data_IF_996557418993
#
_entry.id   IF_996557418993
#
_cell.length_a   1.000
_cell.length_b   1.000
_cell.length_c   1.000
_cell.angle_alpha   90.00
_cell.angle_beta   90.00
_cell.angle_gamma   90.00
#
_symmetry.space_group_name_H-M   'P 1'
#
loop_
_entity.id
_entity.type
_entity.pdbx_description
1 polymer ?
#
# COMPACT_ATOMS: atom_id res chain seq x y z
N UNK A 1 -12.35 4.38 6.53
CA UNK A 1 -12.56 3.47 4.83
C UNK A 1 -14.11 3.51 5.02
N UNK A 2 -15.15 3.32 4.14
CA UNK A 2 -16.46 3.04 4.36
C UNK A 2 -16.50 1.39 4.22
N UNK A 3 -17.57 0.80 4.80
CA UNK A 3 -17.68 -0.60 5.09
C UNK A 3 -17.89 -1.10 3.48
N UNK A 4 -18.40 -0.28 2.72
CA UNK A 4 -18.91 -0.97 1.27
C UNK A 4 -17.31 -1.05 0.47
N UNK A 5 -16.57 0.20 1.07
CA UNK A 5 -15.39 -0.22 0.27
C UNK A 5 -14.37 -1.26 0.70
N UNK A 6 -14.18 -1.45 1.68
CA UNK A 6 -13.81 -3.11 2.10
C UNK A 6 -14.42 -4.32 1.68
N UNK A 7 -15.67 -4.20 1.58
CA UNK A 7 -16.68 -5.51 0.84
C UNK A 7 -15.87 -5.09 -0.48
N UNK A 8 -16.11 -4.35 -1.18
CA UNK A 8 -15.68 -4.01 -2.62
C UNK A 8 -14.12 -4.69 -2.71
N UNK A 9 -13.15 -3.97 -2.04
CA UNK A 9 -11.91 -4.35 -1.97
C UNK A 9 -11.75 -6.16 -1.90
N UNK A 10 -12.23 -6.58 -0.92
CA UNK A 10 -12.14 -8.26 -0.68
C UNK A 10 -13.20 -8.80 -2.42
N UNK A 11 -14.10 -8.77 -2.89
CA UNK A 11 -14.94 -9.01 -3.85
C UNK A 11 -13.98 -9.00 -4.98
N UNK A 12 -13.07 -8.09 -4.93
CA UNK A 12 -11.88 -7.26 -5.92
C UNK A 12 -10.86 -8.72 -5.91
N UNK A 13 -10.13 -9.04 -4.44
CA UNK A 13 -9.03 -9.32 -4.51
C UNK A 13 -9.89 -11.13 -4.87
N UNK A 14 -11.02 -11.52 -4.23
CA UNK A 14 -11.50 -12.76 -4.19
C UNK A 14 -11.96 -13.06 -5.89
N UNK A 15 -12.07 -12.14 -6.84
CA UNK A 15 -12.49 -12.64 -7.99
C UNK A 15 -10.86 -12.97 -8.81
N UNK A 16 -10.06 -12.23 -8.42
CA UNK A 16 -8.51 -12.38 -8.93
C UNK A 16 -7.71 -13.57 -8.52
N UNK A 17 -7.53 -13.91 -6.96
CA UNK A 17 -6.99 -15.14 -6.49
C UNK A 17 -7.01 -16.82 -7.21
N UNK A 18 -6.08 -16.67 -7.42
CA UNK A 18 -5.77 -18.26 -8.28
C UNK A 18 -5.67 -17.89 -9.49
N UNK A 19 -6.73 -16.88 -10.34
CA UNK A 19 -6.56 -16.40 -11.18
C UNK A 19 -6.09 -15.20 -12.12
N UNK A 20 -5.58 -14.16 -11.42
CA UNK A 20 -4.59 -13.28 -12.26
C UNK A 20 -3.38 -12.44 -11.51
N UNK A 21 -2.08 -12.11 -11.53
CA UNK A 21 -1.51 -11.99 -11.23
C UNK A 21 -2.02 -10.56 -10.48
N UNK A 22 -1.78 -9.73 -9.01
CA UNK A 22 -2.19 -8.46 -8.96
C UNK A 22 -0.84 -8.12 -8.01
N UNK A 23 -0.76 -6.95 -8.51
CA UNK A 23 0.55 -5.84 -7.48
C UNK A 23 -0.14 -4.74 -6.58
N UNK A 24 0.11 -4.78 -5.54
CA UNK A 24 -0.67 -4.11 -5.06
C UNK A 24 0.65 -2.98 -4.05
N UNK A 25 0.64 -1.71 -3.97
CA UNK A 25 1.44 -0.80 -3.29
C UNK A 25 0.75 -0.07 -2.03
N UNK A 26 1.12 -0.41 -0.81
CA UNK A 26 0.46 0.20 0.41
C UNK A 26 1.39 0.99 1.05
N UNK A 27 1.55 2.48 1.45
CA UNK A 27 2.14 2.49 2.74
C UNK A 27 2.09 2.08 4.18
N UNK A 28 0.87 1.00 4.13
CA UNK A 28 0.85 0.64 5.50
C UNK A 28 0.78 -0.52 5.68
N UNK A 29 1.38 -1.16 6.69
CA UNK A 29 1.67 -2.82 6.83
C UNK A 29 0.57 -3.64 6.76
N UNK A 30 0.96 -4.31 6.46
CA UNK A 30 -0.26 -5.76 6.42
C UNK A 30 -1.00 -5.93 7.75
N UNK A 31 -0.29 -5.90 8.86
CA UNK A 31 -0.43 -6.06 10.26
C UNK A 31 -1.70 -4.56 10.31
N UNK A 32 -1.49 -3.43 9.78
CA UNK A 32 -2.36 -2.35 10.37
C UNK A 32 -3.87 -2.77 9.61
N UNK A 33 -3.61 -3.42 8.33
CA UNK A 33 -4.93 -3.68 7.75
C UNK A 33 -6.37 -3.75 8.06
N UNK A 34 -6.28 -4.43 9.54
CA UNK A 34 -7.49 -4.82 9.97
C UNK A 34 -8.57 -3.39 10.97
N UNK A 35 -7.43 -2.04 11.27
CA UNK A 35 -7.96 -1.29 11.44
C UNK A 35 -8.24 -0.52 10.27
N UNK A 36 -7.43 -0.33 9.86
CA UNK A 36 -8.11 0.51 8.00
C UNK A 36 -8.90 0.02 7.80
N UNK A 37 -9.59 -1.17 7.31
CA UNK A 37 -10.74 -1.46 6.99
C UNK A 37 -11.69 -1.84 7.82
N UNK A 38 -11.87 -1.42 9.46
CA UNK A 38 -12.41 -1.30 10.48
C UNK A 38 -13.58 -2.43 10.12
N UNK A 39 -13.01 -3.99 9.65
CA UNK A 39 -13.98 -5.40 9.79
C UNK A 39 -12.59 -6.08 9.93
N UNK A 40 -12.41 -6.62 11.37
CA UNK A 40 -10.82 -7.99 11.48
C UNK A 40 -11.30 -9.34 10.71
N UNK A 41 -12.78 -9.79 10.20
CA UNK A 41 -12.94 -10.64 10.19
C UNK A 41 -12.83 -10.79 8.43
N UNK A 42 -13.18 -9.69 7.98
CA UNK A 42 -13.39 -9.43 6.52
C UNK A 42 -11.45 -9.26 5.89
N UNK A 43 -10.93 -8.60 6.83
CA UNK A 43 -9.74 -8.54 6.77
C UNK A 43 -8.69 -9.99 6.69
N UNK A 44 -8.84 -10.38 7.45
CA UNK A 44 -8.29 -11.81 8.16
C UNK A 44 -8.53 -12.54 6.54
N UNK A 45 -9.90 -12.58 5.85
CA UNK A 45 -10.10 -13.52 5.03
C UNK A 45 -9.46 -12.83 3.62
N UNK A 46 -9.71 -11.72 3.64
CA UNK A 46 -8.91 -10.72 2.63
C UNK A 46 -7.02 -11.28 2.56
N UNK A 47 -6.68 -10.95 3.60
CA UNK A 47 -5.03 -11.04 4.19
C UNK A 47 -4.58 -12.32 3.92
N UNK A 48 -5.55 -13.21 4.24
CA UNK A 48 -5.10 -14.89 3.48
C UNK A 48 -5.35 -15.25 2.05
N UNK A 49 -6.19 -14.64 1.81
CA UNK A 49 -5.96 -14.73 -0.01
C UNK A 49 -4.77 -14.34 -0.75
N UNK A 50 -4.59 -12.65 -0.14
CA UNK A 50 -3.92 -12.12 -0.94
C UNK A 50 -2.09 -12.49 -0.46
N UNK A 51 -1.93 -13.11 0.76
CA UNK A 51 -0.64 -13.16 1.16
C UNK A 51 -0.27 -15.06 0.40
N UNK A 52 -1.43 -15.62 0.44
CA UNK A 52 -0.82 -17.08 0.10
C UNK A 52 0.11 -17.57 -1.47
N UNK A 53 -0.06 -16.89 -2.33
CA UNK A 53 0.61 -16.86 -3.69
C UNK A 53 1.27 -14.83 -3.85
N UNK A 54 1.59 -14.66 -2.59
CA UNK A 54 2.47 -13.33 -3.13
C UNK A 54 3.82 -13.36 -2.72
N UNK A 55 4.82 -12.17 -3.18
CA UNK A 55 5.77 -11.92 -2.68
C UNK A 55 5.61 -10.54 -1.90
N UNK A 56 5.92 -10.25 -0.55
CA UNK A 56 6.48 -8.73 0.06
C UNK A 56 7.32 -8.50 -0.29
N UNK A 57 7.67 -7.11 -0.63
CA UNK A 57 8.79 -6.27 -1.30
C UNK A 57 8.83 -5.14 0.19
N UNK A 58 9.48 -5.19 1.23
CA UNK A 58 9.58 -4.11 1.94
C UNK A 58 10.56 -2.77 1.44
N UNK A 59 9.72 -1.91 0.44
CA UNK A 59 10.36 -0.33 0.21
C UNK A 59 10.94 0.32 1.42
N UNK A 60 11.70 0.65 2.15
CA UNK A 60 12.45 1.98 2.73
C UNK A 60 13.31 3.13 1.62
N UNK A 61 13.33 4.17 2.22
CA UNK A 61 14.53 4.70 1.89
C UNK A 61 13.78 6.34 2.24
N UNK A 62 14.34 7.51 1.36
CA UNK A 62 13.94 8.76 1.40
C UNK A 62 12.63 8.70 0.26
N UNK A 63 11.74 9.56 0.33
CA UNK A 63 10.89 9.78 -0.48
C UNK A 63 11.28 10.36 -2.01
N UNK A 64 11.10 9.69 -3.17
CA UNK A 64 12.22 9.91 -4.05
C UNK A 64 11.79 11.57 -5.14
N UNK A 65 10.31 12.29 -4.34
CA UNK A 65 10.13 13.81 -4.05
C UNK A 65 10.80 14.08 -3.74
N UNK A 66 11.17 13.95 -2.79
CA UNK A 66 11.94 14.87 -1.83
C UNK A 66 13.41 15.18 -2.71
N UNK A 67 13.93 14.35 -3.40
CA UNK A 67 15.05 14.51 -4.16
C UNK A 67 15.30 16.19 -4.56
N UNK A 68 14.26 16.40 -5.43
CA UNK A 68 14.51 17.32 -6.48
C UNK A 68 14.12 18.98 -5.72
N UNK A 69 13.41 18.85 -4.16
CA UNK A 69 13.35 19.96 -3.47
C UNK A 69 14.83 19.81 -2.75
N UNK A 70 15.48 18.66 -2.36
CA UNK A 70 16.73 19.14 -1.60
C UNK A 70 17.87 19.77 -2.75
N UNK A 71 17.91 19.39 -3.76
CA UNK A 71 18.86 19.65 -4.97
C UNK A 71 18.28 21.58 -5.13
N UNK A 72 17.05 22.19 -5.18
CA UNK A 72 17.02 23.03 -5.10
C UNK A 72 17.14 24.14 -4.68
N UNK A 73 17.55 23.55 -2.87
CA UNK A 73 17.76 24.57 -1.98
C UNK A 73 19.75 24.46 -1.65
N UNK A 74 20.17 23.57 -2.38
CA UNK A 74 21.72 23.79 -2.63
C UNK A 74 21.99 24.73 -3.57
N UNK A 75 21.08 25.22 -4.34
CA UNK A 75 21.28 26.38 -5.56
C UNK A 75 20.71 27.65 -5.18
N UNK A 76 20.79 28.32 -4.08
CA UNK A 76 20.47 29.72 -3.63
C UNK A 76 21.22 30.36 -4.37
N UNK A 77 21.53 31.21 -4.97
CA UNK A 77 22.39 32.20 -5.33
C UNK A 77 23.41 33.34 -4.03
N UNK A 78 24.48 32.78 -3.61
CA UNK A 78 25.13 33.88 -2.74
C UNK A 78 24.71 34.88 -3.34
N UNK A 79 24.63 35.81 -2.46
CA UNK A 79 23.95 37.39 -3.28
C UNK A 79 25.05 37.81 -2.60
N UNK A 80 25.70 38.64 -3.70
CA UNK A 80 26.87 39.71 -3.75
C UNK A 80 26.48 40.44 -2.73
#
# INVERSE_FOLDING_TARGET
FSRDGASLLFQLINMRYEKKSTLITTNIPLSQWSEFLQDKKLTNALLDRLVHHSKVISITGKSYRMKDYSEKKTKTPKSK
#
